data_IF_283694329339
#
_entry.id   IF_283694329339
#
_cell.length_a   1.000
_cell.length_b   1.000
_cell.length_c   1.000
_cell.angle_alpha   90.00
_cell.angle_beta   90.00
_cell.angle_gamma   90.00
#
_symmetry.space_group_name_H-M   'P 1'
#
loop_
_entity.id
_entity.type
_entity.pdbx_description
1 polymer ?
#
# COMPACT_ATOMS: atom_id res chain seq x y z
N UNK A 1 -25.92 -0.08 5.31
CA UNK A 1 -25.16 0.67 6.40
C UNK A 1 -24.20 0.42 6.46
N UNK A 2 -23.16 1.66 5.76
CA UNK A 2 -21.50 1.44 5.89
C UNK A 2 -20.71 0.48 6.76
N UNK A 3 -20.43 -0.24 6.36
CA UNK A 3 -19.43 -0.95 6.55
C UNK A 3 -18.52 -0.31 7.86
N UNK A 4 -18.70 -0.35 9.14
CA UNK A 4 -17.91 0.33 10.16
C UNK A 4 -16.25 0.24 9.59
N UNK A 5 -15.30 0.87 10.25
CA UNK A 5 -13.63 1.41 10.02
C UNK A 5 -13.50 -0.12 10.55
N UNK A 6 -14.56 -0.46 12.18
CA UNK A 6 -13.83 -2.12 13.03
C UNK A 6 -14.20 -2.82 12.28
N UNK A 7 -15.33 -3.34 11.54
CA UNK A 7 -15.71 -4.19 10.68
C UNK A 7 -14.79 -4.54 9.21
N UNK A 8 -14.27 -3.63 8.66
CA UNK A 8 -13.24 -3.27 7.61
C UNK A 8 -12.28 -3.99 7.86
N UNK A 9 -11.91 -3.21 9.46
CA UNK A 9 -10.45 -3.37 10.03
C UNK A 9 -10.08 -5.37 10.24
N UNK A 10 -11.31 -5.86 10.77
CA UNK A 10 -11.24 -7.47 10.55
C UNK A 10 -11.16 -8.40 9.56
N UNK A 11 -10.88 -7.41 8.17
CA UNK A 11 -10.34 -8.46 7.33
C UNK A 11 -8.77 -8.45 6.92
N UNK A 12 -8.32 -6.92 7.38
CA UNK A 12 -6.92 -7.10 7.10
C UNK A 12 -5.95 -8.11 7.99
N UNK A 13 -6.10 -8.78 8.88
CA UNK A 13 -5.54 -9.79 9.35
C UNK A 13 -5.63 -11.39 8.75
N UNK A 14 -6.75 -11.54 7.46
CA UNK A 14 -6.96 -12.86 7.22
C UNK A 14 -6.18 -12.23 5.56
N UNK A 15 -5.84 -11.27 4.91
CA UNK A 15 -5.23 -10.84 3.95
C UNK A 15 -3.49 -10.88 4.36
N UNK A 16 -3.38 -10.48 5.35
CA UNK A 16 -2.00 -10.51 5.90
C UNK A 16 -1.53 -11.92 6.16
N UNK A 17 -2.93 -13.37 6.64
CA UNK A 17 -1.88 -14.29 6.71
C UNK A 17 -1.97 -14.85 4.90
N UNK A 18 -2.93 -14.60 4.13
CA UNK A 18 -2.99 -15.01 2.78
C UNK A 18 -1.37 -14.37 2.16
N UNK A 19 -1.17 -13.24 1.92
CA UNK A 19 0.41 -12.75 2.22
C UNK A 19 1.52 -13.39 2.89
N UNK A 20 1.11 -13.90 3.89
CA UNK A 20 2.25 -14.69 4.64
C UNK A 20 2.53 -16.16 3.98
N UNK A 21 0.97 -16.19 3.60
CA UNK A 21 1.27 -18.35 2.73
C UNK A 21 1.86 -18.01 1.27
N UNK A 22 1.34 -16.71 0.98
CA UNK A 22 2.19 -16.56 -0.33
C UNK A 22 3.61 -16.69 -0.70
N UNK A 23 3.74 -15.66 0.78
CA UNK A 23 5.78 -15.25 0.70
C UNK A 23 6.09 -16.41 0.74
N UNK A 24 5.86 -17.66 2.45
CA UNK A 24 6.57 -18.62 2.98
C UNK A 24 6.70 -19.53 2.03
N UNK A 25 5.30 -20.21 1.81
CA UNK A 25 5.28 -21.30 1.06
C UNK A 25 5.20 -21.63 0.06
N UNK A 26 4.29 -20.70 -0.74
CA UNK A 26 4.80 -20.66 -2.26
C UNK A 26 5.62 -20.06 -3.11
N UNK A 27 6.11 -18.57 -2.38
CA UNK A 27 7.54 -18.35 -3.12
C UNK A 27 8.54 -18.83 -1.82
N UNK A 28 8.93 -19.40 -0.67
CA UNK A 28 9.75 -19.76 -0.13
C UNK A 28 10.59 -18.96 0.50
N UNK A 29 10.06 -17.54 0.85
CA UNK A 29 11.06 -16.44 1.26
C UNK A 29 11.30 -16.77 2.25
N UNK A 30 12.77 -16.31 3.06
CA UNK A 30 13.00 -16.46 4.48
C UNK A 30 12.01 -16.43 4.85
N UNK A 31 11.89 -16.75 6.25
CA UNK A 31 10.56 -15.93 7.24
C UNK A 31 10.90 -14.78 7.83
N UNK A 32 11.95 -14.41 8.00
CA UNK A 32 12.90 -12.93 7.98
C UNK A 32 12.08 -11.35 7.18
N UNK A 33 11.64 -12.25 6.44
CA UNK A 33 11.52 -11.62 4.97
C UNK A 33 10.11 -11.26 4.91
N UNK A 34 9.15 -12.11 5.21
CA UNK A 34 7.63 -12.30 5.99
C UNK A 34 7.67 -10.98 7.27
N UNK A 35 8.22 -11.48 7.98
CA UNK A 35 8.25 -10.17 9.47
C UNK A 35 8.89 -8.68 9.33
N UNK A 36 8.92 -8.69 8.22
CA UNK A 36 9.66 -7.13 7.76
C UNK A 36 8.72 -6.36 6.78
N UNK A 37 7.77 -7.79 6.01
CA UNK A 37 6.92 -7.00 5.43
C UNK A 37 5.40 -6.61 5.99
N UNK A 38 5.77 -7.71 6.97
CA UNK A 38 4.66 -8.06 8.22
C UNK A 38 4.65 -6.49 9.04
N UNK A 39 5.35 -5.97 9.52
CA UNK A 39 5.84 -5.17 10.37
C UNK A 39 5.44 -3.88 9.85
N UNK A 40 5.32 -3.75 8.16
CA UNK A 40 5.89 -2.38 7.61
C UNK A 40 4.26 -2.50 6.90
N UNK A 41 3.28 -3.09 6.86
CA UNK A 41 2.12 -3.48 6.55
C UNK A 41 1.37 -2.49 7.93
N UNK A 42 1.69 -3.42 8.66
CA UNK A 42 1.02 -2.75 10.05
C UNK A 42 0.87 -1.47 10.16
N UNK A 43 2.90 -0.59 10.25
CA UNK A 43 2.83 0.62 10.38
C UNK A 43 2.06 1.16 9.33
N UNK A 44 1.99 1.33 8.14
CA UNK A 44 1.93 2.14 7.03
C UNK A 44 0.30 2.00 6.98
N UNK A 45 -0.31 0.79 6.96
CA UNK A 45 -1.48 0.39 6.54
C UNK A 45 -2.70 0.47 7.14
N UNK A 46 -2.43 0.52 9.10
CA UNK A 46 -3.27 0.64 9.69
C UNK A 46 -3.31 1.94 10.04
N UNK A 47 -4.30 2.43 11.12
CA UNK A 47 -4.57 3.48 11.45
C UNK A 47 -4.69 4.37 10.71
N UNK A 48 -5.25 4.29 9.33
CA UNK A 48 -5.85 5.60 8.83
C UNK A 48 -7.53 5.86 8.88
N UNK A 49 -7.43 6.59 8.15
CA UNK A 49 -9.33 6.43 8.04
C UNK A 49 -10.29 5.91 7.28
N UNK A 50 -9.07 5.22 6.05
CA UNK A 50 -9.52 3.70 5.31
C UNK A 50 -11.11 4.77 4.48
N UNK A 51 -10.83 5.56 4.24
CA UNK A 51 -11.77 6.35 3.31
C UNK A 51 -11.82 5.93 1.88
N UNK A 52 -10.70 5.39 1.33
CA UNK A 52 -10.63 4.98 0.13
C UNK A 52 -11.21 3.77 -0.46
N UNK A 53 -10.47 2.07 1.05
CA UNK A 53 -11.32 1.30 1.02
C UNK A 53 -12.54 1.30 1.65
N UNK A 54 -13.00 1.78 2.10
CA UNK A 54 -14.63 2.26 2.14
C UNK A 54 -15.27 2.35 1.50
N UNK A 55 -15.02 3.43 0.39
CA UNK A 55 -15.91 3.94 -0.66
C UNK A 55 -16.17 2.99 -1.37
N UNK A 56 -15.12 1.64 -1.56
CA UNK A 56 -15.65 0.64 -2.70
C UNK A 56 -16.43 -0.08 -2.24
N UNK A 57 -16.69 -0.64 -0.97
CA UNK A 57 -17.76 -1.01 -0.27
C UNK A 57 -19.25 -0.01 -0.07
N UNK A 58 -19.28 1.18 -0.10
CA UNK A 58 -20.03 2.06 -0.34
C UNK A 58 -20.52 2.20 -1.48
N UNK A 59 -19.81 1.99 -2.47
CA UNK A 59 -20.12 2.51 -3.95
C UNK A 59 -20.66 1.01 -4.15
N UNK A 60 -20.18 -0.73 -4.03
CA UNK A 60 -20.79 -1.80 -4.11
C UNK A 60 -22.34 -1.47 -3.88
N UNK A 61 -22.62 -1.22 -2.74
CA UNK A 61 -24.19 -1.01 -1.67
C UNK A 61 -24.80 -0.14 -2.67
N UNK A 62 -24.51 1.21 -3.23
CA UNK A 62 -25.49 1.93 -4.11
C UNK A 62 -25.33 1.66 -5.46
N UNK A 63 -24.63 0.78 -6.05
CA UNK A 63 -24.87 0.14 -7.34
C UNK A 63 -25.87 -1.24 -7.39
N UNK A 64 -25.77 -1.48 -6.17
CA UNK A 64 -26.80 -2.74 -6.19
C UNK A 64 -28.23 -2.15 -5.52
N UNK A 65 -28.43 -1.14 -4.62
CA UNK A 65 -29.13 -0.47 -4.34
C UNK A 65 -29.86 -1.60 -3.27
N UNK A 66 -29.00 -2.24 -2.32
CA UNK A 66 -29.18 -3.74 -1.50
C UNK A 66 -28.25 -3.53 -0.52
N UNK A 67 -28.09 -3.92 0.96
CA UNK A 67 -27.22 -4.36 1.85
C UNK A 67 -26.63 -5.59 0.39
N UNK A 68 -25.26 -5.46 1.06
CA UNK A 68 -24.53 -6.44 0.45
C UNK A 68 -24.35 -8.56 1.43
N UNK A 69 -24.73 -9.13 0.94
CA UNK A 69 -24.23 -10.44 1.22
C UNK A 69 -22.97 -10.35 2.05
N UNK A 70 -22.84 -11.41 3.06
CA UNK A 70 -21.52 -11.47 3.54
C UNK A 70 -20.09 -12.08 2.45
N UNK A 71 -20.49 -12.64 1.39
CA UNK A 71 -19.14 -12.94 0.46
C UNK A 71 -18.96 -11.58 -0.21
N UNK A 72 -20.04 -11.17 -0.84
CA UNK A 72 -19.86 -9.53 -1.57
C UNK A 72 -19.44 -8.89 -0.33
N UNK A 73 -19.48 -8.57 0.94
CA UNK A 73 -18.92 -7.80 1.45
C UNK A 73 -17.83 -7.91 1.55
N UNK A 74 -17.22 -9.39 2.00
CA UNK A 74 -15.62 -9.66 2.05
C UNK A 74 -14.79 -9.57 0.78
N UNK A 75 -15.66 -9.54 -0.73
CA UNK A 75 -14.84 -9.44 -1.53
C UNK A 75 -14.42 -7.84 -1.83
N UNK A 76 -15.79 -6.98 -1.64
CA UNK A 76 -15.45 -5.88 -1.96
C UNK A 76 -14.83 -5.45 -0.91
N UNK A 77 -14.73 -5.54 0.84
CA UNK A 77 -13.78 -5.10 1.44
C UNK A 77 -12.12 -5.47 1.22
N UNK A 78 -11.94 -6.64 0.28
CA UNK A 78 -10.85 -6.75 -0.25
C UNK A 78 -10.25 -6.37 -1.02
N UNK A 79 -11.07 -5.70 -2.22
CA UNK A 79 -10.81 -4.56 -3.16
C UNK A 79 -10.45 -3.42 -2.40
N UNK A 80 -10.91 -2.73 -1.33
CA UNK A 80 -10.97 -1.77 -0.43
C UNK A 80 -9.49 -2.16 0.44
N UNK A 81 -8.90 -3.11 0.73
CA UNK A 81 -7.84 -3.35 0.92
C UNK A 81 -6.47 -3.07 0.20
N UNK A 82 -6.73 -3.26 -0.77
CA UNK A 82 -6.01 -3.92 -1.93
C UNK A 82 -5.39 -2.06 -2.46
N UNK A 83 -6.79 -1.25 -2.41
CA UNK A 83 -6.63 0.19 -2.24
C UNK A 83 -5.55 1.13 -1.71
N UNK A 84 -6.01 0.12 -0.05
CA UNK A 84 -5.42 1.22 0.81
C UNK A 84 -3.62 0.45 1.14
N UNK A 85 -3.57 -0.89 0.77
CA UNK A 85 -2.28 -1.00 0.47
C UNK A 85 -1.68 0.14 -0.37
N UNK A 86 -2.06 -0.15 -1.85
CA UNK A 86 -1.41 0.72 -2.38
C UNK A 86 -1.13 2.23 -2.27
N UNK A 87 -2.34 2.91 -1.36
CA UNK A 87 -1.80 4.16 -0.24
C UNK A 87 -0.66 4.60 -0.08
N UNK A 88 -0.95 3.15 1.23
CA UNK A 88 -0.15 3.14 2.36
C UNK A 88 1.42 3.33 1.61
N UNK A 89 1.97 2.26 0.70
CA UNK A 89 2.70 2.25 -0.22
C UNK A 89 3.53 3.39 -0.91
N UNK A 90 2.67 4.53 -1.20
CA UNK A 90 2.49 6.03 -2.36
C UNK A 90 3.09 6.82 -0.84
N UNK A 91 2.35 6.43 0.61
CA UNK A 91 2.64 7.44 1.51
C UNK A 91 4.12 7.41 2.56
N UNK A 92 4.78 5.87 2.09
CA UNK A 92 5.80 6.08 2.10
C UNK A 92 7.24 6.39 1.51
N UNK A 93 6.63 6.36 0.06
CA UNK A 93 7.71 7.51 -0.65
C UNK A 93 7.53 8.62 -0.76
N UNK A 94 6.40 8.98 -0.44
CA UNK A 94 5.55 10.81 -0.10
C UNK A 94 6.67 11.00 0.94
N UNK A 95 6.69 10.57 2.19
CA UNK A 95 7.28 11.03 3.47
C UNK A 95 9.04 11.21 3.13
N UNK A 96 9.36 9.81 2.28
CA UNK A 96 10.62 9.85 2.08
C UNK A 96 11.25 10.96 0.70
N UNK A 97 9.98 11.38 -0.11
CA UNK A 97 10.06 12.87 -0.74
C UNK A 97 10.28 13.95 -0.07
N UNK A 98 9.05 14.16 0.50
CA UNK A 98 9.22 15.23 1.41
C UNK A 98 9.69 15.82 2.83
N UNK A 99 10.53 14.61 3.09
CA UNK A 99 11.24 14.67 4.61
C UNK A 99 10.23 14.78 5.36
N UNK A 100 9.62 13.90 5.91
CA UNK A 100 8.43 14.05 6.41
C UNK A 100 8.51 13.59 7.42
N UNK A 101 8.76 14.00 8.95
CA UNK A 101 8.98 13.23 10.18
C UNK A 101 7.98 12.66 10.50
N UNK A 102 6.56 12.60 10.69
CA UNK A 102 5.04 11.87 11.07
C UNK A 102 4.46 11.57 10.08
N UNK A 103 3.67 10.38 10.50
CA UNK A 103 2.83 10.06 9.70
C UNK A 103 1.71 9.61 10.24
N UNK A 104 -0.09 9.95 10.71
CA UNK A 104 -0.71 9.28 11.47
C UNK A 104 -0.33 9.06 12.87
N UNK A 105 0.37 9.89 13.11
CA UNK A 105 0.65 10.26 14.64
C UNK A 105 1.90 9.54 15.07
N UNK A 106 3.02 9.19 14.23
CA UNK A 106 3.61 8.12 14.54
C UNK A 106 4.59 8.53 13.94
N UNK A 107 6.21 7.79 13.88
CA UNK A 107 7.42 8.72 13.00
C UNK A 107 6.97 8.01 11.90
N UNK A 108 7.59 8.41 10.62
CA UNK A 108 7.69 8.08 8.80
C UNK A 108 8.22 6.69 9.10
N UNK A 109 7.97 5.76 8.24
CA UNK A 109 8.30 4.65 8.11
C UNK A 109 10.17 4.38 8.01
N UNK A 110 11.00 5.58 7.32
CA UNK A 110 11.83 5.86 7.11
C UNK A 110 12.86 6.25 8.01
N UNK A 111 12.37 6.83 9.23
CA UNK A 111 12.73 7.13 10.67
C UNK A 111 12.92 5.95 11.35
N UNK A 112 12.23 4.50 11.64
CA UNK A 112 11.88 3.64 12.02
C UNK A 112 13.23 3.02 12.60
N UNK A 113 13.73 3.07 13.68
CA UNK A 113 14.88 2.11 13.68
C UNK A 113 15.20 0.89 13.28
N UNK A 114 16.33 0.69 12.33
CA UNK A 114 16.69 -0.41 11.26
C UNK A 114 16.25 0.25 10.31
N UNK A 115 14.69 0.48 9.28
CA UNK A 115 14.83 0.41 8.42
C UNK A 115 15.57 1.45 7.58
N UNK A 116 15.82 2.97 7.84
CA UNK A 116 16.15 3.96 6.80
C UNK A 116 15.79 3.78 5.55
N UNK A 117 16.39 4.13 4.40
CA UNK A 117 16.00 4.50 3.32
C UNK A 117 15.60 3.03 2.28
N UNK A 118 15.88 2.24 3.25
CA UNK A 118 15.15 0.56 3.22
C UNK A 118 13.75 0.72 2.72
N UNK A 119 13.51 1.33 3.49
CA UNK A 119 11.93 1.53 2.95
C UNK A 119 11.18 1.85 1.84
N UNK A 120 12.08 2.57 0.89
CA UNK A 120 12.17 3.09 -0.82
C UNK A 120 11.38 1.18 -1.27
N UNK A 121 11.98 0.24 -1.32
CA UNK A 121 11.84 -0.71 -2.17
C UNK A 121 10.96 -1.54 -0.99
N UNK A 122 10.40 -1.28 0.02
CA UNK A 122 9.09 -1.97 0.38
C UNK A 122 7.45 -2.03 -0.49
N UNK A 123 7.69 -0.74 -0.88
CA UNK A 123 6.53 -0.15 -1.34
C UNK A 123 6.44 -0.94 -2.98
N UNK A 124 7.39 -1.12 -3.71
CA UNK A 124 7.04 -1.64 -4.63
C UNK A 124 6.54 -2.84 -5.01
N UNK A 125 7.84 -3.79 -4.22
CA UNK A 125 8.15 -5.22 -3.65
C UNK A 125 6.45 -6.12 -3.04
N UNK A 126 5.93 -5.22 -2.71
CA UNK A 126 4.76 -5.63 -2.00
C UNK A 126 3.56 -5.38 -3.09
N UNK A 127 3.61 -4.31 -3.66
CA UNK A 127 2.73 -3.69 -4.77
C UNK A 127 2.99 -4.98 -6.24
N UNK A 128 4.17 -5.47 -6.18
CA UNK A 128 4.35 -6.43 -7.41
C UNK A 128 3.62 -7.96 -6.90
N UNK A 129 3.86 -8.12 -5.84
CA UNK A 129 3.62 -9.91 -5.00
C UNK A 129 1.89 -9.49 -5.00
N UNK A 130 1.09 -8.59 -4.76
CA UNK A 130 -0.43 -8.42 -4.50
C UNK A 130 -0.72 -8.53 -6.19
N UNK A 131 -0.25 -7.83 -6.98
CA UNK A 131 -0.60 -7.89 -8.18
C UNK A 131 -0.52 -9.15 -9.35
N UNK A 132 0.80 -9.47 -9.05
CA UNK A 132 0.59 -10.47 -10.44
C UNK A 132 0.99 -12.03 -10.26
N UNK A 133 0.92 -12.49 -8.84
CA UNK A 133 0.71 -13.79 -8.81
C UNK A 133 2.44 -14.53 -9.16
N UNK A 134 3.11 -13.64 -9.53
CA UNK A 134 4.35 -14.81 -10.72
C UNK A 134 5.42 -13.64 -10.42
N UNK A 135 5.43 -13.65 -9.57
CA UNK A 135 7.28 -13.75 -9.09
C UNK A 135 8.55 -14.58 -8.81
N UNK A 136 9.39 -13.88 -9.80
CA UNK A 136 10.25 -15.16 -10.22
C UNK A 136 11.90 -14.17 -10.13
N UNK A 137 13.27 -14.89 -9.55
CA UNK A 137 14.44 -13.64 -9.46
C UNK A 137 14.86 -12.48 -10.37
N UNK A 138 14.83 -13.02 -11.35
CA UNK A 138 15.05 -12.46 -12.60
C UNK A 138 14.12 -11.21 -12.70
N UNK A 139 12.50 -11.37 -12.64
CA UNK A 139 11.71 -10.18 -12.75
C UNK A 139 11.95 -9.35 -11.38
N UNK A 140 12.31 -9.75 -10.53
CA UNK A 140 12.26 -8.59 -9.48
C UNK A 140 13.73 -7.88 -9.59
N UNK A 141 15.11 -8.30 -10.11
CA UNK A 141 16.25 -7.79 -10.34
C UNK A 141 15.82 -6.41 -11.67
N UNK A 142 15.42 -7.02 -12.50
CA UNK A 142 14.73 -5.93 -13.32
C UNK A 142 13.82 -4.76 -13.01
N UNK A 143 12.79 -5.18 -12.15
CA UNK A 143 12.03 -4.19 -11.06
C UNK A 143 12.84 -3.19 -10.83
N UNK A 144 13.64 -3.63 -9.91
CA UNK A 144 14.78 -2.96 -9.13
C UNK A 144 15.43 -1.38 -10.17
N UNK A 145 15.85 -2.44 -11.13
CA UNK A 145 16.88 -1.69 -12.15
C UNK A 145 15.69 -0.52 -12.75
N UNK A 146 14.50 -0.74 -13.25
CA UNK A 146 13.53 0.00 -13.92
C UNK A 146 13.34 0.97 -12.94
N UNK A 147 13.09 0.73 -11.69
CA UNK A 147 12.30 1.67 -10.72
C UNK A 147 13.35 2.51 -9.93
N UNK A 148 14.79 2.65 -10.02
CA UNK A 148 15.34 3.51 -9.69
C UNK A 148 15.70 4.34 -10.54
N UNK A 149 15.54 4.32 -11.89
CA UNK A 149 15.64 5.31 -12.67
C UNK A 149 14.59 5.85 -13.06
N UNK A 150 13.03 5.18 -12.84
CA UNK A 150 11.69 5.52 -12.74
C UNK A 150 11.71 6.58 -11.71
N UNK A 151 12.25 6.15 -10.69
CA UNK A 151 12.19 7.38 -9.42
C UNK A 151 13.11 8.36 -9.26
N UNK A 152 14.24 8.84 -9.75
CA UNK A 152 14.78 9.54 -9.96
C UNK A 152 13.84 10.39 -11.46
N UNK A 153 13.32 10.41 -12.76
CA UNK A 153 13.00 11.07 -14.02
C UNK A 153 11.87 11.54 -13.04
N UNK A 154 10.79 10.74 -11.97
CA UNK A 154 9.49 11.06 -11.71
C UNK A 154 9.80 12.38 -10.70
N UNK A 155 10.99 12.20 -9.51
CA UNK A 155 11.48 12.83 -8.92
C UNK A 155 11.29 14.79 -9.45
N UNK A 156 12.62 14.46 -10.67
CA UNK A 156 12.41 15.67 -11.44
C UNK A 156 11.33 16.34 -11.95
N UNK A 157 10.36 15.67 -12.30
CA UNK A 157 9.25 15.80 -13.22
C UNK A 157 8.64 16.81 -11.65
N UNK A 158 8.21 15.87 -10.65
CA UNK A 158 7.56 16.24 -9.34
C UNK A 158 7.86 17.65 -9.02
N UNK A 159 9.44 17.46 -8.56
CA UNK A 159 10.43 19.12 -8.09
C UNK A 159 9.79 19.90 -8.98
N UNK A 160 10.09 19.87 -10.74
CA UNK A 160 10.10 21.02 -11.23
C UNK A 160 8.21 21.27 -11.55
N UNK A 161 7.08 20.77 -11.36
CA UNK A 161 5.84 20.63 -10.94
C UNK A 161 5.41 21.50 -9.63
N UNK A 162 5.75 21.11 -8.61
CA UNK A 162 5.84 21.75 -7.33
C UNK A 162 6.45 23.07 -7.44
N UNK A 163 7.29 23.68 -7.88
CA UNK A 163 8.06 25.00 -8.22
C UNK A 163 7.08 25.55 -9.41
N UNK A 164 7.11 25.06 -10.41
CA UNK A 164 6.55 26.15 -11.70
C UNK A 164 5.64 25.41 -11.85
N UNK A 165 4.48 24.40 -11.92
CA UNK A 165 3.03 24.60 -12.03
C UNK A 165 2.22 25.75 -11.68
N UNK A 166 1.10 26.02 -12.43
CA UNK A 166 -0.07 26.85 -12.00
C UNK A 166 -0.99 26.36 -11.07
N UNK A 167 -1.30 26.49 -10.04
CA UNK A 167 -1.87 25.99 -8.95
C UNK A 167 -3.23 25.44 -9.08
N UNK A 168 -4.16 26.10 -9.91
CA UNK A 168 -5.10 25.37 -10.94
C UNK A 168 -5.14 24.42 -11.89
N UNK A 169 -3.69 23.92 -12.10
CA UNK A 169 -3.49 22.27 -12.57
C UNK A 169 -3.20 21.37 -11.67
N UNK A 170 -2.74 21.54 -10.55
CA UNK A 170 -2.22 20.83 -9.34
C UNK A 170 -3.82 20.10 -8.56
N UNK A 171 -4.85 20.49 -8.75
CA UNK A 171 -6.15 20.44 -8.12
C UNK A 171 -7.07 19.84 -8.62
N UNK A 172 -6.75 19.17 -9.29
CA UNK A 172 -7.89 17.89 -9.27
C UNK A 172 -7.43 16.43 -9.25
#
# INVERSE_FOLDING_TARGET
MAGSLDTFNTIFPILADDLRSLCCEQYRLREQVWKWLEKSLIHNALGGKCNRGLSVIDTAQLILNRDLTADEYFQTATLGWMVEFLQAMMLVVDDIMDHSETRRGRPCWYLMPGISMQAANDAPVALALLYTGRTSPRNLKQAEEVLLEMGTYFQVQDDYLDNFADLRSLAR
#
